data_IF_788218115091
#
_entry.id   IF_788218115091
#
_cell.length_a   1.000
_cell.length_b   1.000
_cell.length_c   1.000
_cell.angle_alpha   90.00
_cell.angle_beta   90.00
_cell.angle_gamma   90.00
#
_symmetry.space_group_name_H-M   'P 1'
#
loop_
_entity.id
_entity.type
_entity.pdbx_description
1 polymer ?
#
# COMPACT_ATOMS: atom_id res chain seq x y z
N UNK A 1 1.21 11.94 4.97
CA UNK A 1 0.45 10.41 5.31
C UNK A 1 1.77 9.39 5.12
N UNK A 2 2.00 8.33 5.71
CA UNK A 2 2.52 7.42 6.07
C UNK A 2 1.92 5.84 5.50
N UNK A 3 2.19 5.26 4.45
CA UNK A 3 1.99 4.22 3.70
C UNK A 3 2.72 3.00 4.22
N UNK A 4 2.31 2.22 4.75
CA UNK A 4 2.94 1.00 5.27
C UNK A 4 2.96 -0.19 4.71
N UNK A 5 3.45 -0.87 3.86
CA UNK A 5 3.46 -2.56 3.09
C UNK A 5 4.04 -3.63 4.29
N UNK A 6 2.94 -4.60 4.24
CA UNK A 6 3.13 -5.56 4.82
C UNK A 6 4.25 -6.79 4.41
N UNK A 7 5.33 -6.82 5.03
CA UNK A 7 6.48 -7.58 4.36
C UNK A 7 6.63 -8.80 5.04
N UNK A 8 5.63 -8.91 6.14
CA UNK A 8 5.69 -10.44 6.88
C UNK A 8 5.40 -11.86 5.85
N UNK A 9 6.14 -12.53 6.69
CA UNK A 9 6.00 -14.22 5.59
C UNK A 9 4.36 -14.20 4.85
N UNK A 10 3.42 -13.98 5.12
CA UNK A 10 2.49 -14.27 4.85
C UNK A 10 2.25 -13.62 3.39
N UNK A 11 2.67 -11.61 3.70
CA UNK A 11 2.67 -10.80 3.07
C UNK A 11 3.56 -10.99 1.38
N UNK A 12 4.84 -11.59 2.08
CA UNK A 12 5.92 -11.70 1.29
C UNK A 12 5.17 -12.94 0.05
N UNK A 13 4.81 -13.64 0.47
CA UNK A 13 4.58 -15.24 -0.53
C UNK A 13 3.51 -14.61 -1.61
N UNK A 14 2.72 -13.20 -0.89
CA UNK A 14 1.46 -13.24 -1.55
C UNK A 14 1.80 -11.82 -2.65
N UNK A 15 3.14 -11.32 -2.72
CA UNK A 15 3.63 -10.79 -3.95
C UNK A 15 3.26 -8.94 -3.18
N UNK A 16 4.64 -8.94 -1.99
CA UNK A 16 4.42 -7.58 -1.16
C UNK A 16 5.07 -6.51 -1.63
N UNK A 17 6.14 -7.26 -2.38
CA UNK A 17 6.95 -6.41 -2.96
C UNK A 17 6.84 -5.93 -4.28
N UNK A 18 5.91 -7.25 -5.00
CA UNK A 18 5.19 -5.90 -6.03
C UNK A 18 4.40 -5.14 -5.71
N UNK A 19 3.45 -5.33 -4.54
CA UNK A 19 2.93 -4.05 -4.08
C UNK A 19 3.59 -3.00 -3.70
N UNK A 20 4.77 -3.02 -3.34
CA UNK A 20 5.84 -2.04 -2.99
C UNK A 20 6.10 -0.91 -4.41
N UNK A 21 6.90 -1.84 -5.24
CA UNK A 21 7.04 -1.45 -6.72
C UNK A 21 5.91 -0.50 -7.26
N UNK A 22 5.04 -1.12 -7.28
CA UNK A 22 3.64 -0.81 -7.80
C UNK A 22 3.42 0.60 -7.06
N UNK A 23 3.10 0.50 -5.74
CA UNK A 23 2.93 2.03 -4.96
C UNK A 23 3.81 3.28 -5.21
N UNK A 24 5.43 2.70 -5.19
CA UNK A 24 6.51 3.36 -5.81
C UNK A 24 5.89 4.32 -7.56
N UNK A 25 5.44 3.30 -8.00
CA UNK A 25 5.15 3.91 -9.77
C UNK A 25 4.23 4.62 -8.85
N UNK A 26 2.89 4.50 -8.92
CA UNK A 26 1.88 5.16 -8.38
C UNK A 26 2.29 6.53 -7.77
N UNK A 27 3.00 6.59 -6.60
CA UNK A 27 2.69 7.92 -5.78
C UNK A 27 3.67 9.04 -6.82
N UNK A 28 4.46 7.94 -7.89
CA UNK A 28 5.77 9.36 -8.68
C UNK A 28 4.38 9.53 -9.75
N UNK A 29 3.98 8.15 -10.00
CA UNK A 29 2.61 8.70 -11.71
C UNK A 29 1.81 10.13 -10.97
N UNK A 30 1.31 10.06 -10.27
CA UNK A 30 0.21 10.95 -9.01
C UNK A 30 1.01 12.55 -9.05
N UNK A 31 2.43 11.98 -8.76
CA UNK A 31 2.92 13.74 -8.42
C UNK A 31 2.96 13.89 -7.08
N UNK A 32 2.93 12.86 -6.23
CA UNK A 32 2.69 12.96 -4.68
C UNK A 32 3.93 12.35 -3.95
N UNK A 33 4.80 12.50 -4.37
CA UNK A 33 5.89 12.00 -3.65
C UNK A 33 6.52 13.04 -2.39
N UNK A 34 6.11 13.88 -2.48
CA UNK A 34 6.20 15.14 -0.98
C UNK A 34 4.80 14.73 0.00
N UNK A 35 4.15 13.87 -0.46
CA UNK A 35 2.60 13.49 0.41
C UNK A 35 2.52 12.90 1.15
N UNK A 36 3.32 11.20 0.47
CA UNK A 36 3.12 9.69 1.07
C UNK A 36 4.58 9.16 1.11
N UNK A 37 4.54 9.29 2.74
CA UNK A 37 6.00 8.49 3.06
C UNK A 37 5.70 6.99 3.34
N UNK A 38 6.17 6.57 2.10
CA UNK A 38 6.31 4.59 1.73
C UNK A 38 7.17 3.84 2.65
N UNK A 39 6.52 2.78 3.64
CA UNK A 39 7.39 2.10 4.52
C UNK A 39 7.13 0.89 4.23
N UNK A 40 7.88 -0.28 4.69
CA UNK A 40 7.35 -1.25 5.21
C UNK A 40 7.32 -1.41 6.82
N UNK A 41 6.77 -2.25 6.70
CA UNK A 41 6.34 -3.07 7.77
C UNK A 41 6.02 -4.31 8.34
N UNK A 42 6.14 -4.87 9.52
CA UNK A 42 6.12 -6.29 10.10
C UNK A 42 4.65 -6.63 10.08
N UNK A 43 4.48 -7.81 10.16
CA UNK A 43 3.35 -8.33 10.28
C UNK A 43 1.73 -6.94 11.14
N UNK A 44 0.47 -6.88 10.77
CA UNK A 44 -0.39 -6.29 11.07
C UNK A 44 -1.35 -6.97 11.44
N UNK A 45 -1.24 -8.64 11.83
CA UNK A 45 -2.52 -9.42 11.70
C UNK A 45 -3.57 -9.45 11.34
N UNK A 46 -2.93 -9.33 9.80
CA UNK A 46 -4.44 -9.10 8.34
C UNK A 46 -4.24 -10.15 7.40
N UNK A 47 -3.66 -11.14 7.58
CA UNK A 47 -2.75 -12.16 6.49
C UNK A 47 -3.82 -12.58 5.31
N UNK A 48 -4.82 -12.94 6.08
CA UNK A 48 -5.77 -13.59 5.35
C UNK A 48 -6.40 -13.01 4.19
N UNK A 49 -6.30 -11.58 3.61
CA UNK A 49 -7.05 -10.96 2.50
C UNK A 49 -5.49 -9.98 2.12
N UNK A 50 -4.64 -11.16 1.21
CA UNK A 50 -3.75 -10.44 0.38
C UNK A 50 -2.71 -9.61 0.45
N UNK A 51 -1.99 -8.73 0.40
CA UNK A 51 -0.93 -7.77 0.99
C UNK A 51 -1.71 -7.30 1.64
N UNK A 52 -1.20 -6.89 3.31
CA UNK A 52 -1.51 -5.93 4.07
C UNK A 52 -1.23 -4.44 3.84
N UNK A 53 -2.00 -3.23 3.53
CA UNK A 53 -1.47 -1.96 3.34
C UNK A 53 -1.91 -1.01 4.27
N UNK A 54 -1.35 -0.06 5.39
CA UNK A 54 -1.91 0.56 6.11
C UNK A 54 -1.58 1.96 5.69
N UNK A 55 -2.68 2.73 5.44
CA UNK A 55 -2.73 4.61 5.05
C UNK A 55 -2.52 5.03 6.48
N UNK A 56 -1.86 5.63 6.63
CA UNK A 56 -1.75 5.97 8.52
C UNK A 56 -2.80 5.42 9.70
N UNK A 57 -4.00 5.10 9.58
CA UNK A 57 -4.73 4.59 10.39
C UNK A 57 -5.05 3.60 10.30
N UNK A 58 -6.10 3.70 8.57
CA UNK A 58 -6.60 2.98 7.55
C UNK A 58 -5.82 1.37 7.01
N UNK A 59 -6.62 0.61 7.46
CA UNK A 59 -5.86 -0.85 7.22
C UNK A 59 -6.59 -1.35 5.34
N UNK A 60 -6.27 -1.14 4.30
CA UNK A 60 -6.29 -1.59 2.83
C UNK A 60 -6.27 -3.33 2.54
N UNK A 61 -7.23 -3.15 2.51
CA UNK A 61 -7.25 -5.14 2.52
C UNK A 61 -6.91 -5.83 0.60
N UNK A 62 -6.14 -7.08 0.64
CA UNK A 62 -6.21 -7.65 -0.45
C UNK A 62 -5.74 -6.90 -1.78
N UNK A 63 -4.59 -6.08 -1.58
CA UNK A 63 -3.81 -5.29 -2.07
C UNK A 63 -2.83 -6.69 -2.95
N UNK A 64 -3.09 -6.45 -4.08
CA UNK A 64 -2.00 -7.01 -4.95
C UNK A 64 -1.55 -6.05 -6.35
N UNK A 65 -1.04 -6.81 -7.24
CA UNK A 65 -0.25 -5.83 -8.24
C UNK A 65 -2.04 -5.86 -9.74
N UNK A 66 -2.45 -6.45 -9.53
CA UNK A 66 -3.70 -5.83 -10.43
C UNK A 66 -4.60 -5.07 -9.93
N UNK A 67 -4.69 -4.87 -8.98
CA UNK A 67 -6.05 -3.68 -7.84
C UNK A 67 -5.12 -2.78 -7.13
N UNK A 68 -3.64 -2.61 -6.97
CA UNK A 68 -3.01 -1.81 -6.47
C UNK A 68 -3.53 -0.26 -6.67
N UNK A 69 -3.31 0.06 -8.19
CA UNK A 69 -3.59 1.19 -8.43
C UNK A 69 -5.49 1.59 -8.41
N UNK A 70 -6.39 0.58 -8.25
CA UNK A 70 -7.80 1.38 -8.04
C UNK A 70 -7.97 1.36 -6.50
N UNK A 71 -6.90 0.70 -5.38
CA UNK A 71 -7.22 1.13 -4.34
C UNK A 71 -6.26 2.36 -3.40
N UNK A 72 -5.57 2.49 -4.23
CA UNK A 72 -4.18 3.97 -4.19
C UNK A 72 -5.70 5.14 -4.93
N UNK A 73 -6.07 4.97 -5.92
CA UNK A 73 -6.71 6.19 -5.68
C UNK A 73 -8.33 6.38 -4.90
N UNK A 74 -8.78 4.82 -4.81
CA UNK A 74 -9.96 5.02 -3.96
C UNK A 74 -10.04 5.33 -2.65
N UNK A 75 -8.54 4.61 -1.72
CA UNK A 75 -8.62 5.20 -0.35
C UNK A 75 -7.03 5.95 0.15
N UNK A 76 -6.72 6.12 -1.10
CA UNK A 76 -5.48 6.74 -0.23
C UNK A 76 -5.55 8.11 -1.09
N UNK A 77 -5.28 8.61 -2.54
CA UNK A 77 -5.13 9.85 -3.40
C UNK A 77 -6.55 10.74 -2.68
N UNK A 78 -7.53 10.69 -2.02
CA UNK A 78 -8.79 11.49 -2.42
C UNK A 78 -7.97 11.58 -0.96
N UNK A 79 -7.83 11.56 0.14
CA UNK A 79 -7.45 11.93 1.51
C UNK A 79 -5.90 12.74 1.08
N UNK A 80 -5.12 12.91 0.14
CA UNK A 80 -4.17 13.66 -0.09
C UNK A 80 -4.73 14.87 -0.55
N UNK A 81 -5.48 14.86 -1.24
CA UNK A 81 -5.83 16.32 -1.92
C UNK A 81 -6.45 17.60 -1.04
N UNK A 82 -6.22 17.37 0.36
CA UNK A 82 -6.71 18.32 1.37
C UNK A 82 -5.26 19.56 1.76
#
# INVERSE_FOLDING_TARGET
>A
MVVKVCVGSSCHLRGSYDVIEEMKRLVKKYGVEDKVDLQATFCVGNCTNGVSVLADEALLHGANKDNCEELFLTEIYPLLKQ
#
